data_IF_480390941133
#
_entry.id   IF_480390941133
#
_cell.length_a   1.000
_cell.length_b   1.000
_cell.length_c   1.000
_cell.angle_alpha   90.00
_cell.angle_beta   90.00
_cell.angle_gamma   90.00
#
_symmetry.space_group_name_H-M   'P 1'
#
loop_
_entity.id
_entity.type
_entity.pdbx_description
1 polymer ?
#
# COMPACT_ATOMS: atom_id res chain seq x y z
N UNK A 1 -41.26 -0.59 -7.71
CA UNK A 1 -40.04 -1.12 -7.78
C UNK A 1 -38.73 -0.32 -8.33
N UNK A 2 -37.96 0.44 -7.22
CA UNK A 2 -36.90 1.00 -7.81
C UNK A 2 -35.81 0.25 -7.83
N UNK A 3 -34.74 0.67 -8.90
CA UNK A 3 -33.70 0.09 -8.77
C UNK A 3 -32.74 0.21 -8.01
N UNK A 4 -32.10 -0.90 -7.60
CA UNK A 4 -30.98 -0.85 -6.36
C UNK A 4 -29.86 -0.52 -7.49
N UNK A 5 -29.41 1.59 -7.90
CA UNK A 5 -28.44 2.36 -8.17
C UNK A 5 -27.37 1.74 -6.88
N UNK A 6 -26.80 0.91 -7.48
CA UNK A 6 -25.51 0.78 -6.29
C UNK A 6 -24.61 1.65 -6.61
N UNK A 7 -24.62 2.67 -5.97
CA UNK A 7 -23.31 3.90 -6.21
C UNK A 7 -22.17 3.57 -5.53
N UNK A 8 -21.23 2.39 -5.75
CA UNK A 8 -20.07 1.46 -5.87
C UNK A 8 -19.24 2.78 -5.71
N UNK A 9 -19.18 3.15 -4.39
CA UNK A 9 -18.02 4.74 -4.36
C UNK A 9 -17.00 3.89 -3.79
N UNK A 10 -16.08 3.74 -5.16
CA UNK A 10 -14.94 3.51 -4.85
C UNK A 10 -14.38 4.81 -4.41
N UNK A 11 -14.25 4.28 -3.10
CA UNK A 11 -12.55 5.16 -2.36
C UNK A 11 -11.16 4.76 -3.27
N UNK A 12 -10.71 5.61 -3.60
CA UNK A 12 -9.07 5.43 -4.20
C UNK A 12 -8.43 5.28 -2.59
N UNK A 13 -8.68 3.80 -2.14
CA UNK A 13 -7.68 3.49 -1.68
C UNK A 13 -6.13 3.42 -2.16
N UNK A 14 -5.50 4.59 -1.54
CA UNK A 14 -4.23 4.90 -2.32
C UNK A 14 -2.99 3.40 -2.70
N UNK A 15 -3.46 2.95 -3.39
CA UNK A 15 -2.72 1.54 -4.17
C UNK A 15 -1.09 2.35 -4.15
N UNK A 16 -0.33 1.56 -3.32
CA UNK A 16 1.14 2.06 -3.42
C UNK A 16 1.94 0.55 -4.18
N UNK A 17 2.55 1.05 -4.78
CA UNK A 17 3.30 0.10 -5.78
C UNK A 17 4.70 -0.51 -4.73
N UNK A 18 5.06 -1.44 -5.15
CA UNK A 18 6.12 -2.45 -4.18
C UNK A 18 6.72 -3.38 -4.83
N UNK A 19 8.03 -3.20 -4.83
CA UNK A 19 8.66 -4.18 -5.75
C UNK A 19 9.33 -5.70 -4.64
N UNK A 20 8.85 -6.60 -5.07
CA UNK A 20 9.37 -7.68 -4.73
C UNK A 20 10.66 -8.09 -4.97
N UNK A 21 11.76 -8.33 -4.69
CA UNK A 21 13.04 -8.13 -4.57
C UNK A 21 13.00 -9.92 -4.43
N UNK A 22 12.10 -10.51 -4.01
CA UNK A 22 12.65 -12.02 -4.34
C UNK A 22 12.05 -12.36 -5.46
N UNK A 23 10.78 -12.46 -6.20
CA UNK A 23 10.08 -12.54 -7.14
C UNK A 23 10.19 -11.45 -8.02
N UNK A 24 11.40 -10.73 -8.12
CA UNK A 24 11.70 -9.58 -8.99
C UNK A 24 10.35 -8.81 -9.74
N UNK A 25 9.56 -8.92 -8.65
CA UNK A 25 8.33 -8.50 -9.57
C UNK A 25 7.43 -7.48 -9.08
N UNK A 26 6.96 -6.34 -9.73
CA UNK A 26 6.36 -5.20 -8.99
C UNK A 26 5.02 -5.77 -8.97
N UNK A 27 3.97 -5.13 -7.75
CA UNK A 27 2.55 -5.32 -7.29
C UNK A 27 2.12 -3.80 -6.87
N UNK A 28 1.16 -3.70 -7.09
CA UNK A 28 0.65 -2.63 -6.55
C UNK A 28 -0.79 -3.54 -5.02
N UNK A 29 -0.48 -2.74 -4.23
CA UNK A 29 -1.21 -2.95 -3.06
C UNK A 29 -2.04 -1.25 -2.06
N UNK A 30 -3.29 -1.72 -1.89
CA UNK A 30 -3.92 -0.41 -0.85
C UNK A 30 -3.46 -1.20 0.35
N UNK A 31 -2.99 -2.58 1.02
CA UNK A 31 -2.41 -2.68 2.30
C UNK A 31 -1.31 -2.27 2.88
N UNK A 32 -0.87 -1.60 3.11
CA UNK A 32 0.16 -1.69 3.31
C UNK A 32 0.26 -1.14 5.24
N UNK A 33 1.68 -1.02 5.86
CA UNK A 33 1.73 -0.13 6.99
C UNK A 33 3.03 0.52 7.20
N UNK A 34 2.74 1.55 7.44
CA UNK A 34 3.94 2.63 7.63
C UNK A 34 4.34 2.22 8.85
N UNK A 35 6.14 2.06 8.67
CA UNK A 35 6.80 1.44 10.10
C UNK A 35 8.17 3.14 9.76
N UNK A 36 8.29 3.45 11.08
CA UNK A 36 9.60 4.35 11.15
C UNK A 36 10.52 3.74 11.58
N UNK A 37 11.96 3.90 11.24
CA UNK A 37 12.88 3.31 11.20
C UNK A 37 13.99 4.23 11.15
N UNK A 38 14.85 4.47 12.34
CA UNK A 38 15.73 5.43 12.47
C UNK A 38 15.94 7.02 11.31
N UNK A 39 14.53 7.26 11.96
CA UNK A 39 14.19 8.48 11.23
C UNK A 39 14.05 8.15 9.65
N UNK A 40 13.79 7.44 8.92
CA UNK A 40 13.33 7.17 7.99
C UNK A 40 11.79 6.53 7.91
N UNK A 41 11.06 6.51 6.62
CA UNK A 41 9.52 6.14 6.86
C UNK A 41 9.90 5.04 5.54
N UNK A 42 8.75 3.56 6.15
CA UNK A 42 8.76 2.24 5.29
C UNK A 42 7.77 2.24 5.07
N UNK A 43 6.91 2.27 4.06
CA UNK A 43 5.72 1.36 3.59
C UNK A 43 6.11 -0.09 3.65
N UNK A 44 5.36 -1.04 4.75
CA UNK A 44 5.53 -2.24 4.83
C UNK A 44 4.45 -3.17 4.33
N UNK A 45 4.24 -3.92 2.91
CA UNK A 45 3.59 -4.81 3.00
C UNK A 45 3.80 -5.83 2.44
N UNK A 46 2.55 -7.12 2.57
CA UNK A 46 2.59 -8.64 2.88
C UNK A 46 2.93 -8.89 0.86
N UNK A 47 3.57 -9.88 0.57
CA UNK A 47 3.85 -10.04 -1.08
C UNK A 47 2.29 -10.85 -1.66
N UNK A 48 1.95 -10.71 -2.54
CA UNK A 48 1.33 -11.58 -3.47
C UNK A 48 1.48 -13.45 -3.08
N UNK A 49 2.98 -12.94 -3.29
CA UNK A 49 3.21 -14.65 -3.72
C UNK A 49 4.35 -15.08 -3.04
N UNK A 50 4.62 -14.87 -1.18
CA UNK A 50 5.03 -15.27 -0.81
C UNK A 50 4.31 -14.93 0.93
N UNK A 51 5.06 -15.41 1.73
CA UNK A 51 4.86 -14.95 3.54
C UNK A 51 5.92 -13.63 3.82
N UNK A 52 6.78 -12.97 3.30
CA UNK A 52 7.79 -12.39 3.26
C UNK A 52 7.05 -10.84 3.10
N UNK A 53 7.75 -10.06 3.80
CA UNK A 53 7.39 -8.45 3.52
C UNK A 53 7.93 -7.77 3.07
N UNK A 54 7.48 -6.97 1.76
CA UNK A 54 7.88 -6.41 1.01
C UNK A 54 8.19 -4.43 1.55
N UNK A 55 9.51 -4.19 2.08
CA UNK A 55 9.59 -3.02 2.33
C UNK A 55 10.04 -1.92 1.22
N UNK A 56 8.88 -0.80 1.26
CA UNK A 56 8.97 0.30 0.55
C UNK A 56 9.94 1.08 0.70
N UNK A 57 10.87 2.25 0.98
CA UNK A 57 11.44 3.39 1.35
C UNK A 57 10.29 4.60 0.75
N UNK A 58 9.52 5.28 2.26
CA UNK A 58 8.86 6.34 1.73
C UNK A 58 9.49 7.98 1.78
N UNK A 59 9.22 8.86 1.49
CA UNK A 59 9.43 10.17 1.61
C UNK A 59 8.55 10.50 2.89
N UNK A 60 9.41 11.53 3.92
CA UNK A 60 8.17 11.77 5.29
C UNK A 60 6.98 12.34 4.51
N UNK A 61 7.10 13.30 3.44
CA UNK A 61 5.84 13.89 2.70
C UNK A 61 4.49 12.76 3.08
N UNK A 62 4.97 11.92 1.86
CA UNK A 62 3.96 10.55 1.49
C UNK A 62 3.67 9.85 2.95
N UNK A 63 4.76 9.83 3.75
CA UNK A 63 4.12 9.12 5.03
C UNK A 63 3.32 9.85 5.85
N UNK A 64 3.50 11.23 5.86
CA UNK A 64 2.56 11.91 6.89
C UNK A 64 0.98 12.17 6.02
N UNK A 65 1.07 11.78 4.48
CA UNK A 65 -0.75 12.12 3.95
C UNK A 65 -1.32 10.66 3.82
N UNK A 66 -0.39 9.73 4.37
CA UNK A 66 -1.25 8.32 4.47
C UNK A 66 -1.23 7.81 6.09
N UNK A 67 -1.11 9.01 6.89
CA UNK A 67 -1.26 8.72 7.81
C UNK A 67 -2.42 9.90 8.49
N UNK A 68 -2.35 10.54 7.32
CA UNK A 68 -4.03 11.41 7.81
C UNK A 68 -5.30 10.87 7.39
#
# INVERSE_FOLDING_TARGET
MKALHTVIWRETMTEMEFYDVKSKKKFKTSTFTVKEKNGRYFAVAKSPTGTHECWRVMSKDQAMKVKK
#
